data_IF_952677804807
#
_entry.id   IF_952677804807
#
_cell.length_a   1.000
_cell.length_b   1.000
_cell.length_c   1.000
_cell.angle_alpha   90.00
_cell.angle_beta   90.00
_cell.angle_gamma   90.00
#
_symmetry.space_group_name_H-M   'P 1'
#
loop_
_entity.id
_entity.type
_entity.pdbx_description
1 polymer ?
#
# COMPACT_ATOMS: atom_id res chain seq x y z
N UNK A 1 -27.81 -6.29 5.59
CA UNK A 1 -27.15 -5.43 5.77
C UNK A 1 -25.45 -5.68 5.49
N UNK A 2 -25.47 -5.06 3.88
CA UNK A 2 -24.24 -6.01 3.17
C UNK A 2 -22.99 -5.28 3.87
N UNK A 3 -21.96 -5.56 4.21
CA UNK A 3 -20.79 -4.85 5.18
C UNK A 3 -19.44 -5.96 4.01
N UNK A 4 -18.79 -5.47 3.16
CA UNK A 4 -18.23 -5.48 2.41
C UNK A 4 -16.54 -4.78 3.50
N UNK A 5 -16.10 -5.84 3.34
CA UNK A 5 -14.40 -5.45 3.35
C UNK A 5 -13.67 -5.16 2.31
N UNK A 6 -12.54 -4.23 2.28
CA UNK A 6 -11.55 -3.50 1.69
C UNK A 6 -10.26 -3.52 2.11
N UNK A 7 -9.60 -4.19 2.23
CA UNK A 7 -8.24 -4.26 2.61
C UNK A 7 -7.79 -2.76 1.99
N UNK A 8 -7.19 -1.64 2.72
CA UNK A 8 -5.95 -0.96 1.73
C UNK A 8 -4.92 -0.53 2.76
N UNK A 9 -3.85 -1.63 2.42
CA UNK A 9 -2.30 -1.58 2.66
C UNK A 9 -1.58 0.05 2.05
N UNK A 10 -1.50 0.67 2.61
CA UNK A 10 -0.41 1.90 2.15
C UNK A 10 1.17 1.36 2.77
N UNK A 11 1.76 0.92 2.17
CA UNK A 11 3.05 1.03 2.28
C UNK A 11 3.84 1.81 3.26
N UNK A 12 5.02 1.91 3.85
CA UNK A 12 5.57 2.82 5.05
C UNK A 12 5.54 4.44 4.33
N UNK A 13 4.86 5.34 4.76
CA UNK A 13 5.37 6.70 4.37
C UNK A 13 6.45 7.28 5.61
N UNK A 14 7.71 7.45 4.16
CA UNK A 14 8.79 8.17 4.51
C UNK A 14 8.81 9.48 4.77
N UNK A 15 8.43 9.86 5.65
CA UNK A 15 9.08 10.79 5.94
C UNK A 15 10.13 11.08 6.57
N UNK A 16 11.19 12.09 5.64
CA UNK A 16 12.10 12.00 5.68
C UNK A 16 13.02 12.26 7.53
N UNK A 17 13.26 11.74 8.41
CA UNK A 17 14.45 11.67 8.98
C UNK A 17 14.38 11.47 10.61
N UNK A 18 13.50 9.75 10.65
CA UNK A 18 14.09 9.25 11.84
C UNK A 18 14.05 7.72 11.79
N UNK A 19 15.69 7.55 12.52
CA UNK A 19 15.87 6.29 12.43
C UNK A 19 15.60 4.59 12.86
N UNK A 20 14.44 4.96 13.18
CA UNK A 20 13.40 3.98 13.53
C UNK A 20 12.36 3.75 12.59
N UNK A 21 12.25 3.56 11.55
CA UNK A 21 10.76 3.80 10.67
C UNK A 21 9.56 2.41 11.36
N UNK A 22 9.50 2.92 12.67
CA UNK A 22 8.26 1.56 13.43
C UNK A 22 7.52 1.68 11.71
N UNK A 23 6.92 0.16 11.48
CA UNK A 23 5.93 -0.23 10.74
C UNK A 23 4.69 0.16 11.33
N UNK A 24 4.12 1.24 11.03
CA UNK A 24 2.90 1.75 11.50
C UNK A 24 2.48 0.68 10.83
N UNK A 25 1.52 -0.07 11.13
CA UNK A 25 0.20 -0.56 10.63
C UNK A 25 -0.91 -0.49 11.26
N UNK A 26 -1.91 -0.23 10.43
CA UNK A 26 -2.97 0.19 10.76
C UNK A 26 -4.03 -0.96 10.09
N UNK A 27 -5.48 -0.99 10.77
CA UNK A 27 -6.45 -1.82 9.95
C UNK A 27 -7.58 -0.57 9.76
N UNK A 28 -7.64 -0.51 8.36
CA UNK A 28 -8.88 0.27 8.15
C UNK A 28 -10.18 -0.65 8.01
N UNK A 29 -11.36 -0.35 9.27
CA UNK A 29 -12.36 -0.30 8.77
C UNK A 29 -13.63 -0.03 7.97
N UNK A 30 -14.29 -0.30 6.90
CA UNK A 30 -15.19 0.16 6.53
C UNK A 30 -16.67 -0.17 6.60
N UNK A 31 -17.56 0.69 7.60
CA UNK A 31 -18.79 0.56 7.38
C UNK A 31 -20.33 1.38 6.50
N UNK A 32 -21.02 0.50 6.21
CA UNK A 32 -21.84 1.02 5.62
C UNK A 32 -23.23 1.97 6.91
N UNK A 33 -23.34 3.08 6.85
CA UNK A 33 -24.48 3.07 7.77
C UNK A 33 -25.67 3.36 7.14
N UNK A 34 -26.53 3.32 8.10
CA UNK A 34 -28.27 2.92 7.09
C UNK A 34 -28.99 3.84 6.59
N UNK A 35 -28.55 4.96 6.32
CA UNK A 35 -28.28 6.48 5.05
C UNK A 35 -27.90 5.65 3.76
N UNK A 36 -26.99 5.08 3.65
CA UNK A 36 -26.02 4.20 2.81
C UNK A 36 -24.53 4.92 2.52
N UNK A 37 -24.24 5.99 3.45
CA UNK A 37 -22.56 6.32 3.65
C UNK A 37 -22.09 4.95 4.06
N UNK A 38 -20.75 4.87 3.06
CA UNK A 38 -19.72 4.59 4.21
C UNK A 38 -17.86 5.00 4.33
N UNK A 39 -18.45 4.79 5.63
CA UNK A 39 -17.38 5.53 6.73
C UNK A 39 -16.25 4.59 6.69
N UNK A 40 -15.10 5.19 7.06
CA UNK A 40 -13.96 4.87 7.01
C UNK A 40 -13.52 5.00 7.96
N UNK A 41 -12.68 3.64 9.40
CA UNK A 41 -12.08 4.35 10.88
C UNK A 41 -10.55 3.23 10.51
N UNK A 42 -9.70 4.19 11.19
CA UNK A 42 -7.95 3.42 11.42
C UNK A 42 -8.31 3.03 12.35
N UNK A 43 -7.50 1.81 12.73
CA UNK A 43 -7.22 0.96 14.36
C UNK A 43 -6.17 1.04 13.65
N UNK A 44 -4.97 1.80 14.91
CA UNK A 44 -3.45 2.03 14.55
C UNK A 44 -3.36 0.46 15.51
N UNK A 45 -2.70 -0.42 14.73
CA UNK A 45 -1.81 -1.20 15.44
C UNK A 45 -0.92 -1.18 15.85
N UNK A 46 -0.43 -0.21 16.73
CA UNK A 46 1.33 0.57 16.93
C UNK A 46 1.86 -0.93 17.41
N UNK A 47 1.78 -1.45 18.14
CA UNK A 47 2.43 -2.56 18.87
C UNK A 47 2.24 -3.67 18.14
N UNK A 48 2.14 -4.61 17.22
CA UNK A 48 2.03 -5.87 16.76
C UNK A 48 3.30 -5.81 16.49
N UNK A 49 3.37 -7.35 17.45
CA UNK A 49 4.89 -8.01 17.12
C UNK A 49 4.28 -9.47 17.35
N UNK A 50 5.31 -10.29 16.64
CA UNK A 50 5.34 -11.88 16.01
C UNK A 50 4.44 -12.53 18.16
N UNK A 51 5.10 -12.04 18.66
CA UNK A 51 4.54 -12.78 20.11
C UNK A 51 3.36 -12.12 20.86
N UNK A 52 3.03 -11.70 19.92
CA UNK A 52 1.03 -10.62 20.39
C UNK A 52 0.01 -11.42 20.52
N UNK A 53 -0.53 -11.86 21.56
CA UNK A 53 -1.48 -12.68 22.08
C UNK A 53 -2.51 -12.28 21.32
N UNK A 54 -2.97 -12.81 19.95
CA UNK A 54 -4.37 -12.28 19.33
C UNK A 54 -5.89 -12.42 20.05
N UNK A 55 -5.75 -13.32 20.60
CA UNK A 55 -6.99 -13.07 21.68
C UNK A 55 -7.43 -12.04 22.25
N UNK A 56 -6.10 -11.56 23.20
CA UNK A 56 -6.34 -10.40 24.11
C UNK A 56 -6.66 -9.07 23.06
N UNK A 57 -5.85 -8.88 21.59
CA UNK A 57 -5.93 -7.98 20.82
C UNK A 57 -7.23 -7.61 20.57
N UNK A 58 -8.11 -8.81 19.81
CA UNK A 58 -9.25 -8.93 19.42
C UNK A 58 -10.34 -8.39 20.68
N UNK A 59 -10.52 -9.35 22.05
CA UNK A 59 -11.18 -8.89 22.61
C UNK A 59 -11.09 -7.00 23.38
N UNK A 60 -9.79 -6.26 23.14
CA UNK A 60 -9.32 -5.25 23.25
C UNK A 60 -10.20 -4.26 22.10
N UNK A 61 -10.43 -4.89 21.18
CA UNK A 61 -10.64 -3.78 19.51
C UNK A 61 -11.69 -3.76 19.99
N UNK A 62 -12.51 -4.69 20.85
CA UNK A 62 -14.35 -5.25 20.14
C UNK A 62 -14.39 -4.66 21.58
N UNK A 63 -13.84 -4.40 22.49
CA UNK A 63 -14.15 -3.00 23.91
C UNK A 63 -14.25 -2.13 23.53
N UNK A 64 -13.52 -1.42 22.67
CA UNK A 64 -12.95 -0.18 22.79
C UNK A 64 -13.87 0.22 21.15
N UNK A 65 -14.18 -0.83 20.39
CA UNK A 65 -15.19 -0.17 19.06
C UNK A 65 -16.58 -1.13 19.09
N UNK A 66 -17.19 -1.02 20.04
CA UNK A 66 -18.63 -1.47 20.37
C UNK A 66 -19.73 -2.26 19.14
N UNK A 67 -19.05 -1.48 18.02
CA UNK A 67 -20.63 -1.35 16.31
C UNK A 67 -19.13 -2.88 15.68
N UNK A 68 -18.17 -3.57 16.73
CA UNK A 68 -17.98 -4.68 15.94
C UNK A 68 -18.70 -5.61 16.32
N UNK A 69 -19.35 -6.00 15.52
CA UNK A 69 -20.55 -7.64 15.74
C UNK A 69 -19.27 -8.62 16.00
N UNK A 70 -19.54 -9.45 17.22
CA UNK A 70 -19.46 -10.86 17.36
C UNK A 70 -19.23 -11.84 15.94
N UNK A 71 -19.63 -11.62 15.09
CA UNK A 71 -19.88 -12.16 13.46
C UNK A 71 -18.47 -11.10 12.94
N UNK A 72 -17.80 -10.33 13.32
CA UNK A 72 -16.57 -10.10 12.50
C UNK A 72 -15.37 -10.37 13.19
N UNK A 73 -15.37 -11.02 14.54
CA UNK A 73 -14.48 -11.25 15.38
C UNK A 73 -13.26 -12.49 13.92
N UNK A 74 -13.99 -13.33 13.62
CA UNK A 74 -13.17 -14.52 12.59
C UNK A 74 -12.16 -13.62 11.89
N UNK A 75 -12.72 -12.90 10.92
CA UNK A 75 -12.33 -11.61 9.90
C UNK A 75 -11.02 -11.04 10.57
N UNK A 76 -11.40 -10.56 12.09
CA UNK A 76 -10.28 -9.57 12.78
C UNK A 76 -9.23 -10.76 12.47
N UNK A 77 -9.10 -11.76 13.23
CA UNK A 77 -8.83 -12.78 13.52
C UNK A 77 -7.59 -12.80 12.49
N UNK A 78 -8.49 -13.49 11.34
CA UNK A 78 -7.61 -13.74 10.23
C UNK A 78 -6.69 -12.56 9.48
N UNK A 79 -7.21 -11.22 9.50
CA UNK A 79 -5.97 -10.12 9.56
C UNK A 79 -5.14 -9.97 10.13
N UNK A 80 -5.44 -9.82 11.74
CA UNK A 80 -4.43 -10.12 12.75
C UNK A 80 -3.03 -11.67 12.54
N UNK A 81 -3.63 -12.23 12.09
CA UNK A 81 -2.37 -12.99 11.86
C UNK A 81 -1.61 -12.99 10.59
N UNK A 82 -2.04 -12.46 9.28
CA UNK A 82 -1.47 -12.26 8.26
C UNK A 82 -0.87 -11.10 8.23
N UNK A 83 -0.75 -9.80 9.50
CA UNK A 83 -0.16 -9.38 9.55
C UNK A 83 1.15 -9.43 10.33
N UNK A 84 0.75 -10.54 11.47
CA UNK A 84 1.94 -10.95 12.30
C UNK A 84 2.57 -11.90 11.63
N UNK A 85 1.81 -13.00 10.57
CA UNK A 85 3.20 -13.41 8.71
C UNK A 85 3.82 -12.52 8.29
N UNK A 86 3.42 -11.35 8.09
CA UNK A 86 3.78 -10.36 7.01
C UNK A 86 5.00 -9.67 7.97
N UNK A 87 4.96 -9.29 8.92
CA UNK A 87 5.95 -8.71 10.09
C UNK A 87 6.76 -9.39 10.09
N UNK A 88 6.78 -11.03 10.54
CA UNK A 88 7.64 -11.92 10.48
C UNK A 88 8.51 -12.72 8.90
N UNK A 89 8.10 -12.21 8.28
CA UNK A 89 8.48 -12.03 7.13
C UNK A 89 9.23 -11.03 6.63
N UNK A 90 10.65 -11.00 7.44
CA UNK A 90 11.60 -10.04 7.00
C UNK A 90 12.35 -10.91 5.60
N UNK A 91 11.63 -10.29 4.65
CA UNK A 91 11.72 -10.66 3.56
C UNK A 91 12.86 -9.85 2.68
N UNK A 92 14.00 -10.37 3.35
CA UNK A 92 15.28 -9.20 2.32
C UNK A 92 15.46 -9.38 1.11
N UNK A 93 14.68 -8.41 0.72
CA UNK A 93 14.23 -8.22 -0.55
C UNK A 93 15.54 -7.87 -1.34
N UNK A 94 16.54 -8.86 -1.83
CA UNK A 94 17.79 -8.94 -2.38
C UNK A 94 17.53 -7.68 -3.82
N UNK A 95 17.79 -7.18 -3.70
CA UNK A 95 17.94 -6.15 -4.97
C UNK A 95 18.80 -6.35 -5.79
N UNK A 96 18.42 -6.96 -7.23
CA UNK A 96 19.67 -7.25 -8.43
C UNK A 96 19.37 -6.02 -9.62
N UNK A 97 20.43 -5.80 -9.94
CA UNK A 97 20.32 -4.83 -11.34
C UNK A 97 19.03 -6.06 -12.40
N UNK A 98 17.79 -5.58 -12.43
CA UNK A 98 17.07 -5.96 -13.67
C UNK A 98 16.96 -5.65 -14.56
N UNK A 99 17.06 -4.22 -15.07
CA UNK A 99 17.02 -4.18 -16.57
C UNK A 99 18.21 -2.30 -16.24
N UNK A 100 18.76 -2.45 -17.89
CA UNK A 100 19.11 -0.85 -18.02
C UNK A 100 18.54 0.00 -18.95
N UNK A 101 17.66 1.36 -19.16
CA UNK A 101 17.62 1.55 -20.43
C UNK A 101 18.02 3.08 -20.66
N UNK A 102 17.61 3.09 -21.90
CA UNK A 102 18.28 4.45 -22.51
C UNK A 102 16.53 5.09 -22.58
N UNK A 103 16.06 5.70 -21.84
CA UNK A 103 14.59 6.16 -21.89
C UNK A 103 14.64 7.56 -23.16
N UNK A 104 15.67 8.25 -23.12
CA UNK A 104 15.56 9.27 -23.85
C UNK A 104 17.17 10.06 -24.52
N UNK A 105 17.04 10.74 -25.54
CA UNK A 105 18.32 11.29 -25.53
C UNK A 105 18.29 12.39 -24.86
N UNK A 106 17.78 13.42 -24.90
CA UNK A 106 18.28 14.73 -24.16
C UNK A 106 17.59 13.89 -22.28
N UNK A 107 18.34 15.37 -21.83
CA UNK A 107 18.40 14.61 -20.18
C UNK A 107 17.12 14.64 -19.79
N UNK A 108 16.99 13.25 -18.70
CA UNK A 108 15.43 13.04 -17.99
C UNK A 108 15.47 13.83 -17.19
N UNK A 109 14.32 14.41 -17.01
CA UNK A 109 13.91 15.56 -15.73
C UNK A 109 13.46 14.51 -14.69
N UNK A 110 12.49 13.48 -15.04
CA UNK A 110 12.08 13.05 -14.06
C UNK A 110 11.34 11.16 -14.44
N UNK A 111 11.43 10.42 -13.36
CA UNK A 111 11.05 8.91 -13.31
C UNK A 111 9.90 8.19 -12.01
N UNK A 112 8.57 8.35 -13.13
CA UNK A 112 7.84 7.47 -11.53
C UNK A 112 7.23 5.78 -12.28
N UNK A 113 7.12 5.32 -11.06
CA UNK A 113 6.38 3.88 -11.36
C UNK A 113 4.83 4.26 -10.61
N UNK A 114 3.86 2.97 -11.39
CA UNK A 114 3.20 2.71 -10.74
C UNK A 114 2.83 2.23 -9.64
N UNK A 115 1.38 2.31 -8.41
CA UNK A 115 1.76 1.36 -7.80
C UNK A 115 1.73 0.02 -7.25
N UNK A 116 1.19 -0.70 -8.78
CA UNK A 116 2.25 -2.00 -8.90
C UNK A 116 3.46 -2.49 -9.51
N UNK A 117 4.17 -1.49 -9.84
CA UNK A 117 5.68 -1.48 -10.23
C UNK A 117 4.98 -2.13 -11.74
N UNK A 118 4.11 -2.18 -12.23
CA UNK A 118 4.23 -3.19 -13.98
C UNK A 118 4.32 -2.20 -14.65
N UNK A 119 4.50 -0.67 -14.51
CA UNK A 119 4.41 0.18 -15.91
C UNK A 119 5.35 1.70 -14.72
N UNK A 120 5.90 2.54 -15.62
CA UNK A 120 6.85 3.61 -15.39
C UNK A 120 6.52 4.42 -16.34
N UNK A 121 6.90 6.19 -15.79
CA UNK A 121 6.98 6.66 -16.90
C UNK A 121 7.93 7.35 -16.43
N UNK A 122 8.20 8.42 -18.08
CA UNK A 122 9.44 8.86 -17.77
C UNK A 122 9.47 10.30 -18.61
N UNK A 123 9.94 11.50 -18.10
CA UNK A 123 9.64 12.91 -18.70
C UNK A 123 11.06 13.62 -18.88
N UNK A 124 11.51 13.76 -20.25
CA UNK A 124 12.67 14.34 -20.93
C UNK A 124 12.56 15.58 -21.54
N UNK A 125 13.55 16.69 -21.32
CA UNK A 125 14.19 17.86 -22.18
C UNK A 125 13.72 17.74 -23.38
N UNK A 126 13.64 16.45 -23.89
CA UNK A 126 12.54 16.78 -25.47
C UNK A 126 11.27 16.60 -26.01
N UNK A 127 10.86 17.31 -24.73
CA UNK A 127 9.35 17.00 -24.88
C UNK A 127 8.31 16.64 -24.73
N UNK A 128 8.85 15.28 -24.44
CA UNK A 128 8.14 13.81 -24.45
C UNK A 128 7.96 13.15 -22.81
N UNK A 129 6.75 12.63 -22.96
CA UNK A 129 6.73 11.85 -21.62
C UNK A 129 6.37 10.21 -22.61
N UNK A 130 7.37 9.23 -21.90
CA UNK A 130 7.30 8.06 -22.33
C UNK A 130 6.59 7.00 -21.07
N UNK A 131 5.71 6.39 -21.62
CA UNK A 131 4.91 5.03 -21.15
C UNK A 131 6.02 3.64 -21.00
N UNK A 132 6.35 3.03 -20.26
CA UNK A 132 7.13 1.77 -19.70
C UNK A 132 6.28 1.12 -19.43
N UNK A 133 6.08 -0.08 -20.24
CA UNK A 133 6.33 -1.86 -19.30
C UNK A 133 7.36 -2.02 -18.81
N UNK A 134 7.38 -2.43 -17.45
CA UNK A 134 8.56 -2.80 -16.13
C UNK A 134 8.94 -4.32 -17.05
N UNK A 135 8.22 -4.86 -17.52
CA UNK A 135 8.81 -6.54 -18.28
C UNK A 135 8.90 -6.46 -19.00
N UNK A 136 8.22 -6.24 -20.43
CA UNK A 136 8.48 -6.15 -21.52
C UNK A 136 9.70 -5.28 -21.96
N UNK A 137 10.01 -3.84 -21.47
CA UNK A 137 10.83 -2.93 -21.56
C UNK A 137 10.55 -2.23 -22.91
N UNK A 138 9.29 -2.34 -23.61
CA UNK A 138 8.56 -1.57 -24.75
C UNK A 138 8.40 0.22 -24.19
N UNK A 139 8.29 0.95 -25.17
CA UNK A 139 7.60 1.55 -25.04
C UNK A 139 6.02 1.67 -25.41
N UNK A 140 5.78 1.73 -24.42
CA UNK A 140 3.85 1.31 -24.91
C UNK A 140 3.57 2.85 -25.60
N UNK A 141 3.60 4.14 -24.84
CA UNK A 141 3.29 4.98 -25.34
C UNK A 141 4.36 6.56 -24.95
N UNK A 142 4.12 7.36 -26.38
CA UNK A 142 5.05 8.29 -26.18
C UNK A 142 4.15 9.66 -26.33
N UNK A 143 3.72 10.30 -25.32
CA UNK A 143 2.95 11.91 -25.08
C UNK A 143 3.96 12.91 -25.21
N UNK A 144 3.55 13.81 -26.19
CA UNK A 144 3.96 14.81 -26.42
C UNK A 144 3.38 16.36 -26.13
N UNK A 145 3.78 17.24 -25.43
CA UNK A 145 3.16 18.21 -25.44
C UNK A 145 2.66 19.00 -26.60
N UNK A 146 1.85 19.44 -26.90
CA UNK A 146 1.69 20.56 -27.97
C UNK A 146 1.69 21.90 -27.57
N UNK A 147 2.45 22.83 -28.33
CA UNK A 147 2.68 24.44 -28.04
C UNK A 147 1.78 24.74 -28.56
N UNK A 148 0.98 25.60 -28.06
CA UNK A 148 0.05 26.47 -29.01
C UNK A 148 0.58 27.55 -29.14
#
# INVERSE_FOLDING_TARGET
MKRQFRQHFQGPYSQQGESSALRRTWLVLEYQRRNGDVETKSIDLLNLTPETDVEVLINQIVFEEPLISENKKDTLRKMIYKLIEKIDNKDSQRFYLFKILRAHILPLTNCAFNKSGSRFITGSYDRTCRVWDTLECGVRHSLQQSVR
#
